data_IF_570431977642
#
_entry.id   IF_570431977642
#
_cell.length_a   1.000
_cell.length_b   1.000
_cell.length_c   1.000
_cell.angle_alpha   90.00
_cell.angle_beta   90.00
_cell.angle_gamma   90.00
#
_symmetry.space_group_name_H-M   'P 1'
#
loop_
_entity.id
_entity.type
_entity.pdbx_description
1 polymer ?
#
# COMPACT_ATOMS: atom_id res chain seq x y z
N UNK A 1 -3.80 -31.36 -11.20
CA UNK A 1 -4.59 -30.82 -12.01
C UNK A 1 -4.58 -29.23 -12.84
N UNK A 2 -3.99 -29.23 -13.95
CA UNK A 2 -4.32 -28.06 -14.69
C UNK A 2 -5.35 -26.97 -15.02
N UNK A 3 -5.18 -26.21 -13.76
CA UNK A 3 -6.48 -25.66 -13.86
C UNK A 3 -6.14 -24.30 -14.64
N UNK A 4 -5.96 -24.29 -16.17
CA UNK A 4 -6.50 -23.38 -16.76
C UNK A 4 -7.38 -22.33 -16.60
N UNK A 5 -6.87 -21.17 -16.01
CA UNK A 5 -8.20 -20.63 -16.37
C UNK A 5 -8.71 -20.15 -18.32
N UNK A 6 -9.82 -20.47 -18.32
CA UNK A 6 -10.38 -20.15 -19.74
C UNK A 6 -9.48 -18.42 -19.94
N UNK A 7 -9.00 -18.87 -20.95
CA UNK A 7 -8.58 -17.10 -22.10
C UNK A 7 -9.78 -16.87 -22.66
N UNK A 8 -10.71 -15.86 -21.82
CA UNK A 8 -11.33 -14.96 -22.75
C UNK A 8 -11.18 -15.06 -24.40
N UNK A 9 -11.36 -15.40 -25.10
CA UNK A 9 -10.86 -15.55 -26.60
C UNK A 9 -11.31 -14.14 -26.90
N UNK A 10 -9.81 -13.24 -26.79
CA UNK A 10 -10.24 -11.63 -27.36
C UNK A 10 -9.50 -11.50 -28.73
N UNK A 11 -9.94 -12.60 -29.33
CA UNK A 11 -9.58 -12.77 -31.34
C UNK A 11 -10.64 -11.53 -31.77
N UNK A 12 -11.38 -10.62 -31.44
CA UNK A 12 -12.07 -10.01 -31.99
C UNK A 12 -11.66 -8.75 -31.54
N UNK A 13 -11.07 -7.67 -32.54
CA UNK A 13 -10.74 -6.70 -32.81
C UNK A 13 -12.20 -5.94 -32.65
N UNK A 14 -12.84 -6.01 -31.53
CA UNK A 14 -14.25 -5.34 -31.87
C UNK A 14 -13.77 -4.12 -30.58
N UNK A 15 -14.41 -3.05 -31.04
CA UNK A 15 -14.34 -1.93 -30.17
C UNK A 15 -14.88 -1.82 -29.08
N UNK A 16 -15.75 -2.76 -28.42
CA UNK A 16 -16.50 -2.78 -27.25
C UNK A 16 -15.70 -3.46 -26.31
N UNK A 17 -16.06 -1.95 -25.35
CA UNK A 17 -15.47 -2.24 -24.24
C UNK A 17 -15.83 -3.25 -23.39
N UNK A 18 -15.13 -3.65 -22.80
CA UNK A 18 -14.57 -4.68 -22.04
C UNK A 18 -14.89 -4.30 -20.53
N UNK A 19 -15.83 -5.39 -19.75
CA UNK A 19 -15.52 -5.39 -18.16
C UNK A 19 -14.59 -6.08 -17.43
N UNK A 20 -13.50 -5.66 -17.02
CA UNK A 20 -12.61 -5.89 -16.08
C UNK A 20 -12.97 -6.36 -14.60
N UNK A 21 -12.70 -6.83 -13.63
CA UNK A 21 -12.52 -6.57 -12.01
C UNK A 21 -11.13 -7.13 -11.66
N UNK A 22 -11.18 -5.76 -10.86
CA UNK A 22 -9.96 -6.15 -10.07
C UNK A 22 -9.93 -5.46 -8.94
N UNK A 23 -8.85 -5.56 -8.08
CA UNK A 23 -8.76 -5.28 -6.37
C UNK A 23 -7.83 -4.17 -6.36
N UNK A 24 -7.77 -2.97 -6.02
CA UNK A 24 -7.42 -1.80 -6.17
C UNK A 24 -6.48 -1.50 -4.59
N UNK A 25 -6.60 -2.19 -3.70
CA UNK A 25 -6.50 -2.13 -2.13
C UNK A 25 -6.35 -3.86 -1.56
N UNK A 26 -5.03 -4.06 -1.83
CA UNK A 26 -4.33 -5.24 -1.33
C UNK A 26 -3.25 -5.06 -0.26
N UNK A 27 -3.22 -6.07 0.72
CA UNK A 27 -2.07 -5.45 1.48
C UNK A 27 -1.09 -7.10 2.02
N UNK A 28 -0.48 -6.88 2.15
CA UNK A 28 0.53 -8.56 2.56
C UNK A 28 1.16 -8.40 3.70
N UNK A 29 2.25 -9.23 4.04
CA UNK A 29 3.25 -9.32 5.30
C UNK A 29 3.96 -7.69 5.35
N UNK A 30 3.93 -6.81 4.23
CA UNK A 30 4.59 -6.14 4.61
C UNK A 30 3.81 -4.62 4.93
N UNK A 31 2.57 -4.78 5.19
CA UNK A 31 2.26 -4.20 5.86
C UNK A 31 1.96 -4.77 7.29
N UNK A 32 2.15 -3.88 8.39
CA UNK A 32 2.38 -3.86 9.34
C UNK A 32 1.44 -4.06 10.34
N UNK A 33 -0.23 -3.37 10.05
CA UNK A 33 -1.39 -4.41 10.35
C UNK A 33 -1.73 -5.84 9.88
N UNK A 34 -1.54 -5.87 8.40
CA UNK A 34 -1.58 -7.31 8.11
C UNK A 34 -0.91 -8.46 8.48
N UNK A 35 0.08 -8.26 8.99
CA UNK A 35 1.87 -9.10 9.92
C UNK A 35 1.10 -9.13 11.00
N UNK A 36 0.71 -7.96 12.16
CA UNK A 36 0.08 -8.06 13.22
C UNK A 36 -1.21 -8.76 13.20
N UNK A 37 -2.37 -8.47 12.57
CA UNK A 37 -3.72 -9.31 12.27
C UNK A 37 -3.03 -11.01 12.02
N UNK A 38 -2.26 -10.88 11.38
CA UNK A 38 -2.05 -11.98 11.17
C UNK A 38 -1.07 -13.29 11.98
N UNK A 39 -0.90 -13.01 13.18
CA UNK A 39 -0.50 -13.58 14.20
C UNK A 39 -1.24 -14.68 14.54
N UNK A 40 -0.50 -15.52 15.50
CA UNK A 40 -1.10 -16.81 15.82
C UNK A 40 -1.85 -16.37 16.83
N UNK A 41 -2.16 -15.39 17.73
CA UNK A 41 -2.75 -15.12 18.90
C UNK A 41 -4.09 -13.93 18.83
N UNK A 42 -3.29 -13.79 17.28
CA UNK A 42 -4.99 -12.45 16.70
C UNK A 42 -5.84 -13.35 16.06
N UNK A 43 -5.26 -14.18 15.01
CA UNK A 43 -6.26 -14.25 13.95
C UNK A 43 -6.50 -15.75 13.89
N UNK A 44 -5.14 -16.43 14.58
CA UNK A 44 -5.13 -17.99 14.64
C UNK A 44 -4.56 -17.83 13.02
N UNK A 45 -3.86 -17.15 12.73
CA UNK A 45 -3.00 -17.42 11.11
C UNK A 45 -1.69 -18.06 11.55
N UNK A 46 -0.77 -18.10 10.41
CA UNK A 46 0.50 -18.73 10.62
C UNK A 46 1.42 -17.49 10.20
N UNK A 47 1.25 -16.18 10.03
CA UNK A 47 1.36 -14.79 9.80
C UNK A 47 1.79 -13.94 8.36
N UNK A 48 2.77 -14.98 7.69
CA UNK A 48 2.98 -14.53 6.36
C UNK A 48 2.22 -14.98 5.25
N UNK A 49 2.00 -13.76 4.41
CA UNK A 49 1.81 -13.67 3.07
C UNK A 49 2.67 -12.91 2.21
N UNK A 50 3.57 -13.24 1.63
CA UNK A 50 4.38 -12.23 1.08
C UNK A 50 3.79 -12.11 -0.12
N UNK A 51 4.27 -10.71 -0.96
CA UNK A 51 4.24 -10.39 -1.81
C UNK A 51 3.78 -10.82 -3.09
N UNK A 52 4.58 -11.86 -3.53
CA UNK A 52 4.41 -13.26 -4.15
C UNK A 52 3.15 -13.82 -4.24
N UNK A 53 2.71 -14.15 -3.06
CA UNK A 53 1.55 -15.12 -2.88
C UNK A 53 0.28 -14.31 -3.57
N UNK A 54 0.16 -12.99 -3.31
CA UNK A 54 -1.24 -11.94 -3.75
C UNK A 54 -0.96 -12.26 -5.27
N UNK A 55 0.00 -12.47 -6.12
CA UNK A 55 0.14 -12.57 -7.29
C UNK A 55 -0.84 -14.39 -8.09
N UNK A 56 -1.02 -15.80 -6.92
CA UNK A 56 -1.46 -16.72 -7.14
C UNK A 56 -2.41 -16.45 -6.71
N UNK A 57 -2.56 -15.63 -5.67
CA UNK A 57 -4.17 -15.49 -5.05
C UNK A 57 -5.38 -14.82 -6.13
N UNK A 58 -4.71 -13.48 -6.42
CA UNK A 58 -5.41 -12.96 -7.78
C UNK A 58 -5.51 -13.55 -8.81
N UNK A 59 -4.45 -14.46 -9.47
CA UNK A 59 -4.72 -15.16 -10.57
C UNK A 59 -5.38 -16.35 -10.51
N UNK A 60 -5.40 -17.03 -9.61
CA UNK A 60 -5.98 -18.54 -9.27
C UNK A 60 -7.01 -18.76 -8.47
N UNK A 61 -7.19 -18.01 -7.43
CA UNK A 61 -8.26 -18.31 -6.58
C UNK A 61 -9.76 -16.79 -6.53
N UNK A 62 -9.23 -15.86 -6.64
CA UNK A 62 -9.99 -14.73 -6.77
C UNK A 62 -10.38 -14.42 -8.27
N UNK A 63 -9.52 -14.79 -9.09
CA UNK A 63 -9.38 -14.67 -10.72
C UNK A 63 -9.81 -13.41 -11.05
N UNK A 64 -9.16 -12.67 -10.67
CA UNK A 64 -9.22 -11.06 -10.93
C UNK A 64 -8.45 -10.24 -12.66
N UNK A 65 -9.42 -9.90 -12.95
CA UNK A 65 -8.31 -9.25 -14.24
C UNK A 65 -6.72 -8.27 -13.91
N UNK A 66 -7.10 -8.10 -12.66
CA UNK A 66 -5.94 -6.94 -12.38
C UNK A 66 -5.90 -6.83 -10.56
N UNK A 67 -4.56 -6.19 -10.01
CA UNK A 67 -4.60 -5.83 -8.63
C UNK A 67 -3.90 -5.08 -8.85
N UNK A 68 -3.36 -4.37 -7.42
CA UNK A 68 -2.52 -3.31 -6.85
C UNK A 68 -2.26 -3.77 -5.24
N UNK A 69 -1.03 -4.08 -5.09
CA UNK A 69 -0.34 -4.13 -3.93
C UNK A 69 -0.48 -2.49 -3.43
N UNK A 70 -1.04 -2.07 -1.91
CA UNK A 70 -1.19 -1.00 -1.33
C UNK A 70 -0.69 -1.31 0.05
N UNK A 71 0.53 -1.94 0.45
CA UNK A 71 0.83 -2.22 1.49
C UNK A 71 1.49 -0.57 2.35
N UNK A 72 0.70 -0.76 3.37
CA UNK A 72 0.97 1.16 4.02
C UNK A 72 2.48 1.16 3.94
N UNK A 73 2.89 2.56 3.15
CA UNK A 73 3.99 3.12 3.34
C UNK A 73 5.07 3.47 4.51
N UNK A 74 4.13 3.10 5.33
CA UNK A 74 4.65 3.59 6.85
C UNK A 74 5.82 2.29 7.24
N UNK A 75 5.36 1.79 6.81
CA UNK A 75 5.90 0.04 7.35
C UNK A 75 7.09 -0.96 6.00
N UNK A 76 6.95 -0.01 5.09
CA UNK A 76 8.31 -0.26 4.48
C UNK A 76 9.92 0.28 4.59
N UNK A 77 10.86 -1.16 4.58
CA UNK A 77 12.01 -0.46 4.04
C UNK A 77 12.45 -0.89 3.21
N UNK A 78 13.54 -0.30 2.86
CA UNK A 78 14.48 -0.97 1.48
C UNK A 78 13.60 -1.96 1.06
N UNK A 79 14.28 -2.88 1.62
CA UNK A 79 14.21 -4.68 1.27
C UNK A 79 13.21 -4.73 0.70
N UNK A 80 12.03 -4.30 1.53
CA UNK A 80 10.43 -5.03 1.30
C UNK A 80 9.79 -4.29 0.27
N UNK A 81 10.59 -3.07 0.06
CA UNK A 81 9.91 -2.07 -1.31
C UNK A 81 10.42 -3.31 -2.14
N UNK A 82 11.70 -2.97 -2.76
CA UNK A 82 12.23 -4.15 -3.78
C UNK A 82 11.91 -5.79 -3.48
N UNK A 83 11.41 -6.22 -2.39
CA UNK A 83 10.52 -7.42 -3.17
C UNK A 83 9.67 -7.83 -3.56
N UNK A 84 8.38 -6.04 -3.09
CA UNK A 84 7.74 -5.85 -3.55
C UNK A 84 7.36 -5.53 -5.17
N UNK A 85 8.51 -4.51 -5.26
CA UNK A 85 8.78 -4.58 -7.19
C UNK A 85 8.61 -5.66 -7.84
N UNK A 86 9.92 -6.60 -7.12
CA UNK A 86 10.51 -7.46 -8.19
C UNK A 86 8.87 -8.97 -8.04
N UNK A 87 7.86 -8.85 -6.98
CA UNK A 87 7.44 -9.58 -6.93
C UNK A 87 6.17 -9.05 -8.03
N UNK A 88 5.76 -8.12 -8.03
CA UNK A 88 5.03 -7.47 -9.36
C UNK A 88 5.32 -7.96 -10.37
N UNK A 89 6.95 -7.26 -10.82
CA UNK A 89 6.95 -7.58 -12.06
C UNK A 89 7.45 -9.15 -12.39
N UNK A 90 7.81 -10.22 -11.65
CA UNK A 90 7.76 -11.76 -11.75
C UNK A 90 6.44 -11.79 -11.85
N UNK A 91 5.10 -11.18 -10.97
CA UNK A 91 3.77 -11.78 -11.76
C UNK A 91 3.24 -11.61 -13.09
N UNK A 92 3.47 -10.04 -13.47
CA UNK A 92 3.66 -9.27 -14.97
C UNK A 92 4.20 -10.37 -15.65
N UNK A 93 5.07 -11.20 -15.83
CA UNK A 93 6.20 -11.55 -16.68
C UNK A 93 5.86 -13.14 -16.71
N UNK A 94 4.81 -13.61 -16.15
CA UNK A 94 4.50 -15.10 -15.64
C UNK A 94 2.73 -14.97 -15.71
N UNK A 95 2.50 -13.99 -16.31
CA UNK A 95 0.50 -13.74 -16.57
C UNK A 95 0.38 -13.73 -18.25
N UNK A 96 1.11 -14.71 -19.15
CA UNK A 96 0.66 -14.28 -20.22
C UNK A 96 1.83 -13.34 -21.53
N UNK A 97 1.57 -13.07 -22.34
CA UNK A 97 2.24 -11.82 -23.15
C UNK A 97 1.57 -10.64 -22.69
N UNK A 98 1.96 -9.36 -23.20
CA UNK A 98 2.40 -8.00 -23.08
C UNK A 98 0.50 -7.66 -23.39
N UNK A 99 0.32 -7.98 -24.68
CA UNK A 99 -0.47 -8.07 -25.14
C UNK A 99 -2.03 -8.32 -25.46
N UNK A 100 -1.59 -9.77 -24.00
CA UNK A 100 -3.14 -10.59 -23.50
C UNK A 100 -3.00 -11.38 -22.82
N UNK A 101 -2.63 -10.61 -21.58
CA UNK A 101 -2.49 -10.74 -20.26
C UNK A 101 -3.30 -11.80 -18.99
N UNK A 102 -3.33 -12.58 -18.36
CA UNK A 102 -4.74 -13.32 -17.95
C UNK A 102 -4.88 -12.47 -16.72
N UNK A 103 -3.73 -11.68 -16.09
CA UNK A 103 -3.70 -10.45 -14.84
C UNK A 103 -2.84 -9.60 -14.95
N UNK A 104 -2.94 -8.50 -14.78
CA UNK A 104 -2.59 -7.30 -14.50
C UNK A 104 -1.90 -6.87 -13.60
N UNK A 105 -0.89 -6.75 -12.72
CA UNK A 105 -0.51 -6.38 -11.23
C UNK A 105 0.46 -5.05 -11.77
N UNK A 106 -0.38 -3.72 -10.48
CA UNK A 106 0.65 -2.81 -10.39
C UNK A 106 1.22 -3.08 -9.09
N UNK A 107 2.10 -1.56 -9.11
CA UNK A 107 2.79 -1.14 -8.00
C UNK A 107 2.25 -0.64 -7.44
N UNK A 108 2.34 -0.18 -6.35
CA UNK A 108 1.57 0.89 -5.15
C UNK A 108 1.90 0.96 -3.45
N UNK A 109 1.13 1.50 -2.89
CA UNK A 109 1.43 1.99 -1.52
C UNK A 109 0.64 2.08 -1.28
N UNK A 110 -0.03 2.50 0.30
CA UNK A 110 -0.97 3.16 1.04
C UNK A 110 -0.28 4.09 1.50
N UNK A 111 -0.61 5.39 1.38
CA UNK A 111 -0.11 6.52 2.57
C UNK A 111 -1.15 6.82 3.87
N UNK A 112 -0.93 6.43 4.90
CA UNK A 112 -1.89 6.42 5.61
C UNK A 112 -2.01 7.95 6.66
N UNK A 113 -2.53 9.08 6.68
CA UNK A 113 -2.36 9.97 7.52
C UNK A 113 -3.86 10.21 8.31
N UNK A 114 -4.31 8.96 9.52
CA UNK A 114 -4.91 8.97 10.62
C UNK A 114 -4.25 9.65 12.01
N UNK A 115 -4.75 11.26 11.31
CA UNK A 115 -4.61 12.23 12.32
C UNK A 115 -5.73 12.31 13.97
N UNK A 116 -5.42 12.40 15.28
CA UNK A 116 -6.11 12.65 15.94
C UNK A 116 -6.95 13.90 16.25
N UNK A 117 -7.09 14.61 15.02
CA UNK A 117 -7.85 15.81 15.50
C UNK A 117 -8.63 16.02 13.81
N UNK A 118 -9.28 16.02 13.04
CA UNK A 118 -10.23 16.71 11.99
C UNK A 118 -9.25 17.32 11.43
N UNK A 119 -8.61 18.25 11.74
CA UNK A 119 -7.70 19.35 10.53
C UNK A 119 -6.19 18.56 10.38
N UNK A 120 -6.04 17.36 11.32
CA UNK A 120 -4.89 16.50 11.18
C UNK A 120 -5.04 15.03 10.23
N UNK A 121 -6.35 14.89 10.15
CA UNK A 121 -6.69 13.46 9.62
C UNK A 121 -7.46 13.58 8.21
N UNK A 122 -6.23 13.41 7.34
CA UNK A 122 -6.34 13.03 5.84
C UNK A 122 -6.99 11.59 5.26
N UNK A 123 -7.32 10.75 6.58
CA UNK A 123 -7.95 9.29 6.02
C UNK A 123 -6.33 8.71 5.18
N UNK A 124 -6.84 7.75 4.28
CA UNK A 124 -6.05 7.16 3.82
C UNK A 124 -5.66 7.43 1.88
N UNK A 125 -4.54 6.92 1.14
CA UNK A 125 -4.68 7.42 -0.07
C UNK A 125 -3.54 5.58 -0.38
N UNK A 126 -4.56 5.27 -1.51
CA UNK A 126 -4.08 3.97 -2.26
C UNK A 126 -3.29 4.99 -3.38
N UNK A 127 -1.19 4.80 -3.60
CA UNK A 127 -0.88 5.11 -4.37
C UNK A 127 -0.60 4.79 -5.76
N UNK A 128 -0.88 4.14 -6.45
CA UNK A 128 -0.87 3.83 -8.00
C UNK A 128 -0.02 3.81 -9.52
N UNK A 129 0.93 3.38 -9.44
CA UNK A 129 1.61 3.52 -10.45
C UNK A 129 1.37 2.86 -11.61
N UNK A 130 1.14 3.54 -12.60
CA UNK A 130 0.95 2.93 -14.04
C UNK A 130 1.87 1.73 -14.98
N UNK A 131 2.91 2.23 -14.67
CA UNK A 131 4.71 1.46 -14.90
C UNK A 131 4.70 0.77 -13.97
N UNK A 132 5.69 -0.27 -14.29
CA UNK A 132 6.51 -1.32 -13.60
C UNK A 132 7.67 -1.64 -14.03
N UNK A 133 7.98 -0.58 -15.08
CA UNK A 133 9.29 -1.09 -15.45
C UNK A 133 10.44 -0.62 -14.51
N UNK A 134 11.23 -0.60 -14.91
CA UNK A 134 12.81 0.30 -13.84
C UNK A 134 12.99 1.72 -14.47
N UNK A 135 13.23 2.72 -13.91
CA UNK A 135 12.88 4.40 -13.94
C UNK A 135 11.60 4.30 -14.51
N UNK A 136 10.72 3.53 -14.09
CA UNK A 136 9.25 4.53 -14.21
C UNK A 136 8.13 4.04 -13.25
N UNK A 137 9.21 3.98 -12.33
CA UNK A 137 8.64 3.81 -10.46
C UNK A 137 9.80 4.76 -9.33
N UNK A 138 8.92 5.40 -8.38
CA UNK A 138 9.86 5.56 -7.33
C UNK A 138 10.99 4.62 -6.81
N UNK A 139 11.97 4.70 -6.50
CA UNK A 139 13.03 4.17 -5.36
C UNK A 139 12.57 3.43 -3.83
N UNK A 140 11.51 4.37 -3.86
CA UNK A 140 10.95 4.15 -2.34
C UNK A 140 9.37 4.52 -2.27
N UNK A 141 8.85 4.44 -1.32
CA UNK A 141 7.05 4.55 -1.09
C UNK A 141 7.39 6.01 -0.57
N UNK A 142 6.12 7.40 -0.65
CA UNK A 142 6.27 7.98 0.41
C UNK A 142 5.32 8.20 1.53
N UNK A 143 5.64 7.95 2.85
CA UNK A 143 4.50 7.31 3.86
C UNK A 143 4.06 8.89 4.29
N UNK A 144 3.23 8.71 5.60
CA UNK A 144 2.66 9.82 6.11
C UNK A 144 3.22 10.01 7.26
N UNK A 145 3.47 11.48 7.55
CA UNK A 145 4.54 11.93 9.01
C UNK A 145 3.33 12.08 9.95
N UNK A 146 2.90 11.17 10.07
CA UNK A 146 1.54 11.10 10.93
C UNK A 146 1.54 10.11 12.21
N UNK A 147 0.33 10.25 13.37
CA UNK A 147 0.30 9.69 14.27
C UNK A 147 0.94 7.75 14.72
N UNK A 148 0.51 7.56 13.82
CA UNK A 148 0.80 6.13 12.85
C UNK A 148 2.27 6.08 13.22
N UNK A 149 2.73 6.86 11.91
CA UNK A 149 4.01 6.81 11.57
C UNK A 149 5.10 6.77 12.88
N UNK A 150 4.80 7.61 13.93
CA UNK A 150 5.57 7.71 15.26
C UNK A 150 5.56 6.79 15.70
N UNK A 151 4.28 6.29 15.92
CA UNK A 151 3.80 4.91 17.13
C UNK A 151 4.74 3.61 16.51
N UNK A 152 4.59 3.23 14.83
CA UNK A 152 5.54 2.51 14.49
C UNK A 152 7.15 2.77 14.71
N UNK A 153 7.69 4.15 14.75
CA UNK A 153 9.26 4.10 15.00
C UNK A 153 9.55 4.30 16.23
N UNK A 154 8.89 4.35 17.34
CA UNK A 154 9.72 4.79 18.38
C UNK A 154 9.47 3.91 19.14
N UNK A 155 8.50 2.84 19.42
CA UNK A 155 8.22 1.83 20.83
C UNK A 155 7.88 0.80 20.73
N UNK A 156 7.03 0.20 19.08
CA UNK A 156 6.21 -1.07 19.38
C UNK A 156 7.44 -2.26 19.35
N UNK A 157 8.41 -1.94 18.80
CA UNK A 157 10.01 -3.10 18.95
C UNK A 157 9.79 -4.12 20.62
N UNK A 158 9.98 -3.68 21.01
CA UNK A 158 10.32 -3.90 22.59
C UNK A 158 8.59 -4.87 23.30
N UNK A 159 7.93 -3.95 22.51
CA UNK A 159 6.30 -4.64 23.61
C UNK A 159 5.90 -6.22 22.81
N UNK A 160 6.45 -5.85 21.78
CA UNK A 160 5.91 -7.18 20.60
C UNK A 160 7.17 -8.26 20.67
N UNK A 161 8.91 -7.79 21.30
CA UNK A 161 9.63 -8.95 21.43
C UNK A 161 9.22 -9.67 22.54
N UNK A 162 8.06 -9.31 23.15
CA UNK A 162 7.70 -10.52 24.56
C UNK A 162 6.33 -11.13 24.42
N UNK A 163 6.03 -11.05 23.37
CA UNK A 163 4.68 -11.70 22.78
C UNK A 163 4.69 -12.90 22.84
N UNK A 164 6.02 -13.23 22.76
CA UNK A 164 6.25 -15.42 22.94
C UNK A 164 6.01 -15.22 23.64
N UNK A 165 6.15 -14.86 24.60
CA UNK A 165 5.83 -15.21 26.61
C UNK A 165 4.62 -15.50 26.46
N UNK A 166 3.15 -15.24 26.09
CA UNK A 166 2.15 -15.78 26.12
C UNK A 166 1.47 -16.52 24.95
N UNK A 167 2.52 -17.01 23.63
CA UNK A 167 2.70 -18.23 22.85
C UNK A 167 4.06 -18.62 22.68
N UNK A 168 4.64 -19.48 23.45
CA UNK A 168 6.16 -19.89 23.22
C UNK A 168 6.03 -20.84 21.57
N UNK A 169 4.81 -21.88 21.59
CA UNK A 169 5.04 -22.57 20.96
C UNK A 169 4.99 -22.05 19.09
N UNK A 170 4.47 -20.87 19.12
CA UNK A 170 4.95 -20.28 17.69
C UNK A 170 5.36 -18.86 18.02
N UNK A 171 6.48 -18.38 18.73
CA UNK A 171 8.18 -17.57 19.02
C UNK A 171 8.23 -17.05 17.81
N UNK A 172 8.61 -18.03 17.26
CA UNK A 172 9.13 -17.60 15.64
C UNK A 172 8.40 -16.53 14.76
N UNK A 173 7.14 -16.26 14.88
CA UNK A 173 5.89 -15.27 13.93
C UNK A 173 6.44 -14.20 15.34
N UNK A 174 6.41 -14.27 16.24
CA UNK A 174 6.15 -12.98 17.16
C UNK A 174 7.59 -12.25 17.29
N UNK A 175 8.90 -12.84 17.02
CA UNK A 175 9.80 -12.28 16.89
C UNK A 175 10.73 -12.57 15.38
N UNK A 176 10.31 -12.39 14.25
CA UNK A 176 10.15 -12.09 13.01
C UNK A 176 9.26 -10.91 12.73
N UNK A 177 8.21 -10.66 13.66
CA UNK A 177 7.62 -9.28 13.55
C UNK A 177 8.01 -8.28 14.36
N UNK A 178 9.11 -8.89 15.79
CA UNK A 178 9.55 -7.29 15.83
C UNK A 178 11.07 -6.96 15.29
N UNK A 179 11.74 -8.25 14.83
CA UNK A 179 12.83 -7.99 14.04
C UNK A 179 12.11 -7.32 12.63
N UNK A 180 11.05 -7.64 11.97
CA UNK A 180 10.56 -6.16 11.42
C UNK A 180 10.64 -5.05 11.48
N UNK A 181 9.57 -4.49 12.87
CA UNK A 181 9.83 -3.33 13.28
C UNK A 181 11.03 -2.96 13.83
N UNK A 182 11.80 -3.37 14.35
CA UNK A 182 13.43 -2.97 14.50
C UNK A 182 13.70 -2.54 13.31
N UNK A 183 13.91 -3.41 12.32
CA UNK A 183 14.07 -3.15 10.89
C UNK A 183 13.43 -1.52 10.44
N UNK A 184 12.38 -1.52 10.61
CA UNK A 184 11.54 -0.35 10.30
C UNK A 184 12.27 1.08 11.11
N UNK A 185 12.50 1.27 12.47
CA UNK A 185 12.81 1.64 13.61
C UNK A 185 14.48 2.31 12.55
N UNK A 186 15.25 1.18 12.13
CA UNK A 186 16.72 1.66 11.81
C UNK A 186 16.66 2.00 10.31
N UNK A 187 15.62 2.53 10.13
CA UNK A 187 15.68 2.69 8.62
C UNK A 187 16.13 4.20 8.94
N UNK A 188 17.27 4.95 8.16
CA UNK A 188 17.04 6.28 8.49
C UNK A 188 16.03 7.43 8.08
N UNK A 189 15.39 8.38 8.56
CA UNK A 189 14.87 9.64 7.77
C UNK A 189 15.43 10.06 6.71
N UNK A 190 14.89 10.37 5.77
CA UNK A 190 15.23 11.44 4.55
C UNK A 190 15.66 12.29 4.92
N UNK A 191 17.23 13.40 3.80
CA UNK A 191 17.05 14.80 4.42
C UNK A 191 15.92 15.70 4.23
N UNK A 192 15.32 16.29 4.50
CA UNK A 192 14.23 17.33 4.25
C UNK A 192 14.75 18.33 3.36
N UNK A 193 13.97 18.74 2.35
CA UNK A 193 14.10 19.87 1.36
C UNK A 193 14.77 19.64 -0.23
N UNK A 194 15.06 18.32 -0.14
CA UNK A 194 15.50 17.92 -1.10
C UNK A 194 14.76 17.15 -2.19
N UNK A 195 14.46 17.17 -3.35
CA UNK A 195 13.36 16.71 -4.37
C UNK A 195 13.33 15.29 -4.28
N UNK A 196 12.46 14.51 -3.89
CA UNK A 196 12.33 13.07 -3.81
C UNK A 196 13.33 12.07 -4.56
N UNK A 197 13.32 12.85 -5.97
CA UNK A 197 14.27 12.01 -7.16
C UNK A 197 15.58 11.81 -7.03
N UNK A 198 16.48 12.87 -5.88
CA UNK A 198 17.65 12.89 -5.51
C UNK A 198 18.10 12.41 -4.53
N UNK A 199 16.85 12.41 -3.26
CA UNK A 199 17.44 10.94 -1.95
C UNK A 199 17.90 9.89 -2.42
N UNK A 200 18.70 9.51 -1.86
CA UNK A 200 18.99 8.00 -1.25
C UNK A 200 17.48 7.14 -1.58
N UNK A 201 18.13 5.92 -1.89
CA UNK A 201 16.82 4.85 -1.97
C UNK A 201 16.81 4.27 -0.64
N UNK A 202 17.59 4.32 0.75
CA UNK A 202 17.98 3.80 1.88
C UNK A 202 16.70 4.51 2.96
N UNK A 203 16.62 5.78 2.96
CA UNK A 203 16.26 6.45 3.42
C UNK A 203 14.35 6.52 3.47
N UNK A 204 13.73 6.51 4.79
CA UNK A 204 12.66 6.70 4.85
C UNK A 204 11.89 8.19 4.81
N UNK A 205 11.09 8.41 3.58
CA UNK A 205 10.64 9.39 2.91
C UNK A 205 9.24 9.55 3.65
N UNK A 206 8.77 10.85 4.04
CA UNK A 206 7.55 11.14 4.42
C UNK A 206 6.94 12.68 3.90
N UNK A 207 5.37 12.42 4.04
CA UNK A 207 4.77 13.90 3.95
C UNK A 207 3.67 13.80 4.82
N UNK A 208 3.49 15.78 5.06
CA UNK A 208 2.52 15.97 6.36
C UNK A 208 0.88 16.11 6.15
N UNK A 209 0.70 16.00 4.78
CA UNK A 209 -0.60 16.90 3.94
C UNK A 209 -0.42 16.17 2.86
N UNK A 210 -2.04 15.71 1.91
CA UNK A 210 -2.05 15.26 0.62
C UNK A 210 -1.15 16.06 -0.02
N UNK A 211 -1.37 17.63 0.06
CA UNK A 211 -0.63 18.34 -0.95
C UNK A 211 0.81 18.11 -0.99
N UNK A 212 1.45 17.99 -0.02
CA UNK A 212 2.79 17.40 0.33
C UNK A 212 3.51 16.24 -0.23
N UNK A 213 2.54 15.19 -0.39
CA UNK A 213 2.77 14.04 -1.13
C UNK A 213 2.48 14.33 -2.78
N UNK A 214 1.84 15.12 -3.10
CA UNK A 214 1.64 15.10 -4.42
C UNK A 214 3.22 15.61 -5.24
N UNK A 215 3.32 16.96 -4.25
CA UNK A 215 4.97 17.60 -4.98
C UNK A 215 5.83 16.46 -4.59
N UNK A 216 6.30 15.93 -3.81
CA UNK A 216 6.92 14.69 -3.75
C UNK A 216 6.72 13.62 -5.01
N UNK A 217 5.62 13.30 -5.29
CA UNK A 217 4.97 12.48 -6.55
C UNK A 217 5.26 13.74 -7.88
N UNK A 218 5.13 14.81 -8.00
CA UNK A 218 5.65 15.64 -8.79
C UNK A 218 7.36 15.54 -9.37
N UNK A 219 8.09 15.54 -8.05
CA UNK A 219 9.31 15.27 -8.29
C UNK A 219 9.85 13.73 -9.07
N UNK A 220 9.20 12.90 -8.61
CA UNK A 220 9.25 12.10 -9.47
C UNK A 220 8.74 11.83 -11.11
N UNK A 221 7.71 12.56 -11.24
CA UNK A 221 6.98 12.46 -12.75
C UNK A 221 6.54 11.68 -13.58
N UNK A 222 6.12 10.81 -12.38
CA UNK A 222 5.78 9.17 -12.96
C UNK A 222 4.33 9.49 -13.11
N UNK A 223 3.27 8.47 -14.32
CA UNK A 223 2.01 8.42 -14.44
C UNK A 223 1.55 7.97 -12.93
N UNK A 224 0.72 8.30 -12.09
CA UNK A 224 0.06 7.67 -10.98
C UNK A 224 -1.39 8.58 -10.82
N UNK A 225 -2.08 7.56 -10.29
CA UNK A 225 -3.45 7.71 -9.46
C UNK A 225 -3.26 7.57 -8.34
N UNK A 226 -4.17 8.32 -7.56
CA UNK A 226 -4.01 8.42 -5.82
C UNK A 226 -5.51 8.55 -5.71
N UNK A 227 -5.88 6.94 -4.78
CA UNK A 227 -6.98 6.80 -4.69
C UNK A 227 -7.35 6.84 -3.16
N UNK A 228 -7.91 8.04 -2.65
CA UNK A 228 -8.45 8.55 -1.44
C UNK A 228 -9.77 7.19 -1.14
N UNK A 229 -9.32 7.07 0.35
CA UNK A 229 -10.47 6.29 1.42
C UNK A 229 -10.40 6.77 2.71
N UNK A 230 -11.65 6.26 3.58
CA UNK A 230 -11.41 6.25 5.06
C UNK A 230 -11.67 7.69 5.55
N UNK A 231 -11.94 8.56 4.84
CA UNK A 231 -11.79 10.38 4.67
C UNK A 231 -12.87 11.09 5.92
N UNK A 232 -13.94 10.71 6.10
CA UNK A 232 -15.24 11.11 6.46
C UNK A 232 -15.51 10.41 7.97
N UNK A 233 -15.65 8.78 7.88
CA UNK A 233 -16.17 7.99 8.98
C UNK A 233 -15.58 7.04 8.93
N UNK A 234 -15.26 6.25 9.59
CA UNK A 234 -14.53 5.25 10.41
C UNK A 234 -14.06 4.93 11.36
N UNK A 235 -13.38 3.96 11.93
CA UNK A 235 -12.58 2.97 12.68
C UNK A 235 -11.64 4.04 13.75
N UNK A 236 -10.75 5.32 12.75
CA UNK A 236 -9.82 6.11 12.79
C UNK A 236 -10.13 7.36 13.16
N UNK A 237 -11.49 7.83 12.58
CA UNK A 237 -12.12 9.29 11.61
C UNK A 237 -12.13 9.86 12.98
N UNK A 238 -11.66 10.84 13.58
CA UNK A 238 -11.98 12.05 14.27
C UNK A 238 -13.00 12.44 14.36
N UNK A 239 -14.53 12.42 15.19
CA UNK A 239 -15.48 13.69 15.04
C UNK A 239 -15.24 14.80 14.67
N UNK A 240 -15.91 14.58 13.58
CA UNK A 240 -16.01 16.32 12.68
C UNK A 240 -15.10 16.20 12.00
N UNK A 241 -14.48 15.01 11.39
CA UNK A 241 -13.57 15.20 10.57
C UNK A 241 -14.54 15.39 8.73
N UNK A 242 -13.72 15.79 7.90
CA UNK A 242 -14.80 16.14 6.75
C UNK A 242 -14.35 16.50 5.36
N UNK A 243 -14.60 15.33 4.62
CA UNK A 243 -13.86 15.40 3.10
C UNK A 243 -13.26 17.21 2.99
N UNK A 244 -14.73 17.58 2.55
CA UNK A 244 -14.70 18.88 1.89
C UNK A 244 -13.82 20.11 2.46
N UNK A 245 -13.88 19.94 3.96
CA UNK A 245 -13.22 21.05 4.52
C UNK A 245 -11.49 20.97 4.47
N UNK A 246 -11.37 19.23 4.62
CA UNK A 246 -9.58 19.61 5.01
C UNK A 246 -9.03 18.52 4.02
N UNK A 247 -9.50 17.87 3.38
CA UNK A 247 -9.46 16.73 2.34
C UNK A 247 -9.27 17.53 0.98
N UNK A 248 -10.58 18.41 0.21
CA UNK A 248 -10.98 19.13 -1.07
C UNK A 248 -10.66 20.71 -0.81
N UNK A 249 -9.29 20.86 0.36
CA UNK A 249 -8.89 22.20 0.06
C UNK A 249 -8.13 22.27 -1.47
N UNK A 250 -7.91 23.85 -1.81
CA UNK A 250 -7.09 23.78 -3.17
C UNK A 250 -5.21 23.80 -2.96
N UNK A 251 -4.63 23.12 -1.76
CA UNK A 251 -3.55 22.93 -1.17
C UNK A 251 -3.55 21.59 -1.37
N UNK A 252 -4.84 20.78 -1.36
CA UNK A 252 -4.74 19.33 -0.71
C UNK A 252 -5.62 18.15 -1.81
N UNK A 253 -5.95 19.00 -3.00
CA UNK A 253 -6.62 18.35 -4.21
C UNK A 253 -5.58 18.46 -5.53
N UNK A 254 -5.82 17.20 -6.09
CA UNK A 254 -4.99 17.40 -7.21
C UNK A 254 -5.92 16.21 -8.34
N UNK A 255 -6.69 17.02 -9.25
CA UNK A 255 -7.77 16.08 -9.86
C UNK A 255 -6.95 15.80 -10.86
N UNK A 256 -5.85 16.17 -11.20
CA UNK A 256 -4.82 15.11 -12.10
C UNK A 256 -4.47 13.60 -11.22
N UNK A 257 -4.56 13.66 -10.06
CA UNK A 257 -4.17 12.31 -9.42
C UNK A 257 -5.19 11.84 -8.71
N UNK A 258 -6.26 12.86 -8.66
CA UNK A 258 -7.77 11.48 -8.02
C UNK A 258 -8.78 11.90 -8.54
N UNK A 259 -8.33 11.11 -9.83
CA UNK A 259 -9.85 10.96 -10.47
C UNK A 259 -10.93 9.86 -10.33
N UNK A 260 -10.88 9.37 -8.83
CA UNK A 260 -10.92 7.95 -8.51
C UNK A 260 -11.43 8.15 -6.72
N UNK A 261 -12.30 7.51 -6.09
CA UNK A 261 -12.70 7.80 -4.93
C UNK A 261 -12.79 6.20 -4.34
N UNK A 262 -12.44 5.49 -3.48
CA UNK A 262 -12.81 4.66 -2.72
C UNK A 262 -14.05 4.65 -1.68
N UNK A 263 -15.01 4.72 -1.91
CA UNK A 263 -16.24 4.87 -1.49
C UNK A 263 -16.72 4.52 0.21
N UNK A 264 -15.96 2.90 0.27
CA UNK A 264 -15.63 2.25 1.18
C UNK A 264 -14.85 0.98 1.47
N UNK A 265 -14.31 1.40 2.32
CA UNK A 265 -13.26 0.15 3.00
C UNK A 265 -13.24 -0.08 4.51
N UNK A 266 -12.19 -1.12 4.66
CA UNK A 266 -12.39 -1.86 5.80
C UNK A 266 -12.04 -0.66 7.23
N UNK A 267 -11.49 1.12 6.58
CA UNK A 267 -11.42 1.89 7.25
C UNK A 267 -12.28 2.84 7.42
N UNK A 268 -13.33 2.71 6.69
CA UNK A 268 -14.59 3.66 6.83
C UNK A 268 -15.13 4.05 5.72
N UNK A 269 -15.99 4.69 5.85
CA UNK A 269 -16.74 5.22 4.55
C UNK A 269 -16.14 6.96 3.95
N UNK A 270 -16.13 7.07 2.85
CA UNK A 270 -16.41 8.13 1.93
C UNK A 270 -17.41 8.87 1.39
N UNK A 271 -18.50 8.04 1.94
CA UNK A 271 -19.78 9.21 1.10
C UNK A 271 -20.39 10.36 1.43
N UNK A 272 -19.86 10.86 2.74
CA UNK A 272 -20.25 11.94 3.36
C UNK A 272 -19.46 13.29 3.62
#
# INVERSE_FOLDING_TARGET
>A
TNTTRPINNLDQKDNTKQILWGDTHVHTTYSMDAFYMSLPMMHGSRGAFPAAFACDYARFISQLDFYVLTDHAESYIPRTWKDQVDSIRQCNAISGNEDNPDLVAFIGWEWTQAGATPETHYGHHNVIFKDYKEGQIPDRPIAAAGALSNVLRTQLADVNRNLFLLDPLNKDYYLSFADYLDAILSTPNCEEGIPSNYLPKDCYESATTPGELYAKLDDWGFDVEVIPHGTTWGFYTPQAASWEEYTQTPDNIRPDYNSLVEIYSGHGNSEV
#
